data_IF_210083220740
#
_entry.id   IF_210083220740
#
_cell.length_a   1.000
_cell.length_b   1.000
_cell.length_c   1.000
_cell.angle_alpha   90.00
_cell.angle_beta   90.00
_cell.angle_gamma   90.00
#
_symmetry.space_group_name_H-M   'P 1'
#
loop_
_entity.id
_entity.type
_entity.pdbx_description
1 polymer ?
#
# COMPACT_ATOMS: atom_id res chain seq x y z
N UNK A 1 22.71 -0.30 -2.34
CA UNK A 1 22.50 -0.39 -0.82
C UNK A 1 20.99 0.62 -1.05
N UNK A 2 19.99 0.64 -1.10
CA UNK A 2 18.84 1.62 -0.84
C UNK A 2 17.84 1.07 0.82
N UNK A 3 18.13 2.29 1.60
CA UNK A 3 17.37 1.97 3.17
C UNK A 3 16.08 2.55 3.19
N UNK A 4 15.28 1.97 3.12
CA UNK A 4 13.68 2.64 3.73
C UNK A 4 14.27 3.80 5.11
N UNK A 5 13.55 4.93 4.91
CA UNK A 5 14.17 5.96 5.40
C UNK A 5 12.82 6.27 6.66
N UNK A 6 11.69 6.13 5.91
CA UNK A 6 10.59 6.24 6.84
C UNK A 6 9.29 5.53 6.19
N UNK A 7 8.77 4.52 7.33
CA UNK A 7 7.27 3.84 6.85
C UNK A 7 6.56 4.36 7.87
N UNK A 8 5.28 4.37 7.30
CA UNK A 8 3.89 5.03 8.16
C UNK A 8 2.78 4.03 7.61
N UNK A 9 1.65 4.93 8.05
CA UNK A 9 0.47 3.53 7.80
C UNK A 9 -0.21 3.94 6.30
N UNK A 10 0.56 5.27 5.32
CA UNK A 10 0.09 5.11 4.24
C UNK A 10 1.14 4.75 3.08
N UNK A 11 2.42 4.65 3.42
CA UNK A 11 3.63 4.04 3.00
C UNK A 11 4.83 4.15 3.61
N UNK A 12 6.10 4.15 2.49
CA UNK A 12 7.20 4.33 2.48
C UNK A 12 8.31 5.21 1.01
N UNK A 13 9.15 5.76 2.24
CA UNK A 13 9.75 6.30 1.73
C UNK A 13 11.38 5.52 1.16
N UNK A 14 12.06 5.61 0.08
CA UNK A 14 13.08 5.01 -0.33
C UNK A 14 13.84 6.15 -1.04
N UNK A 15 15.36 5.60 -0.26
CA UNK A 15 16.24 6.71 -1.10
C UNK A 15 17.19 6.40 -2.10
N UNK A 16 17.49 6.93 -3.26
CA UNK A 16 17.90 6.23 -4.46
C UNK A 16 18.81 7.14 -4.63
N UNK A 17 20.61 6.91 -4.31
CA UNK A 17 21.58 7.05 -4.60
C UNK A 17 22.37 6.71 -6.07
N UNK A 18 22.66 7.94 -6.57
CA UNK A 18 23.48 7.75 -8.13
C UNK A 18 23.42 8.82 -8.10
N UNK A 19 25.11 8.06 -8.23
CA UNK A 19 26.92 8.86 -7.37
C UNK A 19 26.69 9.99 -6.89
N UNK A 20 26.70 11.36 -7.16
CA UNK A 20 26.48 12.43 -6.85
C UNK A 20 24.99 12.85 -6.01
N UNK A 21 23.64 12.19 -6.71
CA UNK A 21 22.54 12.37 -6.81
C UNK A 21 21.95 12.00 -5.86
N UNK A 22 21.15 12.34 -4.55
CA UNK A 22 20.18 11.76 -3.93
C UNK A 22 18.94 12.02 -3.95
N UNK A 23 17.91 11.10 -4.30
CA UNK A 23 16.70 11.35 -4.67
C UNK A 23 15.77 10.49 -3.54
N UNK A 24 14.65 11.36 -2.92
CA UNK A 24 14.04 10.61 -2.22
C UNK A 24 12.44 10.48 -3.08
N UNK A 25 12.59 8.87 -2.96
CA UNK A 25 11.02 8.27 -3.90
C UNK A 25 10.02 8.12 -2.77
N UNK A 26 8.40 8.38 -2.40
CA UNK A 26 7.41 8.08 -1.58
C UNK A 26 6.91 7.24 -2.76
N UNK A 27 6.61 5.93 -2.21
CA UNK A 27 5.58 4.84 -2.54
C UNK A 27 4.35 4.63 -1.62
N UNK A 28 3.44 5.09 -1.97
CA UNK A 28 2.27 5.03 -1.08
C UNK A 28 1.38 3.36 -1.51
N UNK A 29 0.99 3.26 -0.41
CA UNK A 29 -0.13 1.91 0.32
C UNK A 29 -1.54 2.16 -0.59
N UNK A 30 -2.31 1.61 -1.02
CA UNK A 30 -3.48 1.42 -1.74
C UNK A 30 -4.45 1.75 -1.04
N UNK A 31 -4.23 1.45 0.10
CA UNK A 31 -5.06 1.64 1.20
C UNK A 31 -4.23 1.67 2.55
N UNK A 32 -5.17 2.49 4.14
CA UNK A 32 -4.30 2.76 5.11
C UNK A 32 -3.86 1.51 5.85
N UNK A 33 -2.69 0.98 5.71
CA UNK A 33 -2.29 0.55 6.54
C UNK A 33 -2.75 0.17 7.70
N UNK A 34 -3.34 -0.97 8.48
CA UNK A 34 -4.01 -1.21 10.07
C UNK A 34 -3.31 -2.05 11.12
N UNK A 35 -2.36 -2.90 10.46
CA UNK A 35 -1.80 -3.48 10.99
C UNK A 35 -0.02 -3.81 10.60
N UNK A 36 1.05 -4.21 11.22
CA UNK A 36 2.14 -4.55 10.41
C UNK A 36 2.61 -5.56 9.26
N UNK A 37 1.25 -6.49 9.61
CA UNK A 37 1.24 -7.60 8.28
C UNK A 37 0.59 -7.19 7.26
N UNK A 38 -0.45 -6.26 7.41
CA UNK A 38 -1.18 -5.28 6.38
C UNK A 38 0.04 -4.43 5.38
N UNK A 39 0.67 -3.88 6.10
CA UNK A 39 1.98 -3.11 5.72
C UNK A 39 2.91 -4.23 4.57
N UNK A 40 3.53 -5.38 5.43
CA UNK A 40 4.41 -5.89 4.81
C UNK A 40 3.28 -6.68 3.53
N UNK A 41 2.22 -7.14 3.20
CA UNK A 41 1.64 -7.17 2.03
C UNK A 41 1.83 -6.73 1.16
N UNK A 42 1.55 -5.23 1.71
CA UNK A 42 1.83 -3.93 0.48
C UNK A 42 2.99 -3.63 -0.21
N UNK A 43 3.63 -3.76 0.71
CA UNK A 43 5.22 -3.72 0.40
C UNK A 43 5.17 -4.53 -0.81
N UNK A 44 4.90 -6.18 -0.07
CA UNK A 44 5.22 -7.24 -1.35
C UNK A 44 4.44 -6.90 -2.72
N UNK A 45 3.43 -6.63 -2.85
CA UNK A 45 2.87 -6.34 -3.79
C UNK A 45 3.69 -5.41 -4.90
N UNK A 46 4.00 -4.05 -3.72
CA UNK A 46 4.82 -3.19 -4.82
C UNK A 46 6.11 -3.44 -5.16
N UNK A 47 6.39 -4.52 -4.68
CA UNK A 47 7.94 -5.14 -5.10
C UNK A 47 7.89 -5.83 -6.10
N UNK A 48 7.19 -6.72 -5.95
CA UNK A 48 6.78 -8.17 -7.09
C UNK A 48 5.45 -8.09 -6.83
N UNK A 49 4.62 -7.23 -8.03
CA UNK A 49 3.39 -7.60 -8.44
C UNK A 49 3.20 -8.70 -9.50
N UNK A 50 2.69 -9.32 -8.58
CA UNK A 50 2.12 -10.80 -8.79
C UNK A 50 0.86 -10.33 -10.24
N UNK A 51 1.04 -10.53 -11.43
CA UNK A 51 0.49 -10.38 -12.69
C UNK A 51 -0.92 -10.94 -12.63
N UNK A 52 -1.32 -11.65 -11.16
CA UNK A 52 -3.03 -12.01 -11.21
C UNK A 52 -3.86 -11.70 -10.30
N UNK A 53 -3.35 -10.04 -9.79
CA UNK A 53 -4.31 -9.90 -9.22
C UNK A 53 -5.44 -9.10 -9.88
N UNK A 54 -6.51 -9.61 -9.82
CA UNK A 54 -7.79 -9.12 -10.10
C UNK A 54 -8.36 -7.72 -9.16
N UNK A 55 -8.46 -7.15 -9.75
CA UNK A 55 -9.00 -5.87 -9.21
C UNK A 55 -9.58 -5.99 -8.21
N UNK A 56 -9.88 -5.58 -6.75
CA UNK A 56 -10.43 -5.50 -5.83
C UNK A 56 -12.28 -5.29 -6.74
N UNK A 57 -13.05 -5.41 -6.78
CA UNK A 57 -14.55 -5.19 -7.05
C UNK A 57 -14.82 -4.28 -5.98
N UNK A 58 -15.17 -3.37 -5.90
CA UNK A 58 -15.76 -2.10 -4.71
C UNK A 58 -17.03 -2.81 -4.96
N UNK A 59 -17.65 -3.56 -4.04
CA UNK A 59 -18.72 -3.79 -4.12
C UNK A 59 -19.70 -2.54 -3.40
N UNK A 60 -20.49 -1.87 -3.63
CA UNK A 60 -21.17 -0.81 -3.29
C UNK A 60 -22.12 -1.49 -1.89
N UNK A 61 -21.45 -1.64 -0.67
CA UNK A 61 -22.79 -1.91 0.44
C UNK A 61 -24.12 -1.24 0.11
N UNK A 62 -24.84 -1.75 -0.49
CA UNK A 62 -26.16 -1.39 -0.19
C UNK A 62 -27.05 -1.94 1.17
N UNK A 63 -27.02 -0.66 1.97
CA UNK A 63 -27.91 -0.74 3.39
C UNK A 63 -29.41 -1.29 3.18
N UNK A 64 -29.86 -2.88 3.04
CA UNK A 64 -30.93 -3.03 2.90
C UNK A 64 -31.70 -2.93 4.79
N UNK A 65 -32.57 -2.38 4.78
CA UNK A 65 -32.85 -1.56 5.97
C UNK A 65 -33.60 -2.72 7.07
N UNK A 66 -34.10 -2.25 8.09
CA UNK A 66 -34.34 -3.44 9.45
C UNK A 66 -35.77 -2.84 9.65
N UNK A 67 -36.85 -3.99 9.43
CA UNK A 67 -37.89 -3.37 10.34
C UNK A 67 -39.39 -3.59 9.85
N UNK A 68 -40.02 -5.01 10.00
CA UNK A 68 -41.68 -4.64 10.57
C UNK A 68 -42.69 -3.99 9.60
N UNK A 69 -43.61 -5.28 9.32
CA UNK A 69 -44.57 -5.02 9.81
C UNK A 69 -45.55 -6.43 8.82
#
# INVERSE_FOLDING_TARGET
RSTPIRLDSLGFDLRLCAGAKIESLRFAFSTRATSEEDAEEQIKELLFPTTNQSKPLEEPKGTSQTESS
#
